data_IF_571712527108
#
_entry.id   IF_571712527108
#
_cell.length_a   1.000
_cell.length_b   1.000
_cell.length_c   1.000
_cell.angle_alpha   90.00
_cell.angle_beta   90.00
_cell.angle_gamma   90.00
#
_symmetry.space_group_name_H-M   'P 1'
#
loop_
_entity.id
_entity.type
_entity.pdbx_description
1 polymer ?
#
# COMPACT_ATOMS: atom_id res chain seq x y z
N UNK A 1 -8.04 8.50 1.87
CA UNK A 1 -9.37 7.90 2.47
C UNK A 1 -10.15 6.75 1.97
N UNK A 2 -10.34 5.46 2.57
CA UNK A 2 -10.91 4.29 2.07
C UNK A 2 -12.25 3.69 2.65
N UNK A 3 -12.99 3.29 2.41
CA UNK A 3 -13.96 2.64 3.01
C UNK A 3 -14.18 1.23 2.70
N UNK A 4 -14.89 0.03 3.11
CA UNK A 4 -15.06 -1.13 2.90
C UNK A 4 -16.39 -1.75 3.42
N UNK A 5 -17.31 -1.85 2.14
CA UNK A 5 -18.30 -2.83 2.94
C UNK A 5 -18.33 -4.01 3.44
N UNK A 6 -18.88 -4.60 4.78
CA UNK A 6 -18.12 -5.91 5.19
C UNK A 6 -19.83 -6.86 5.45
N UNK A 7 -19.22 -8.00 5.21
CA UNK A 7 -20.67 -9.18 5.37
C UNK A 7 -20.00 -10.20 6.11
N UNK A 8 -20.73 -10.88 6.90
CA UNK A 8 -20.64 -12.54 7.23
C UNK A 8 -21.38 -13.10 6.10
N UNK A 9 -20.05 -14.10 5.37
CA UNK A 9 -20.10 -14.99 4.14
C UNK A 9 -20.80 -15.94 4.65
N UNK A 10 -21.02 -16.29 6.36
CA UNK A 10 -21.75 -17.68 6.54
C UNK A 10 -23.16 -17.59 7.06
N UNK A 11 -23.65 -15.77 7.32
CA UNK A 11 -24.75 -15.88 7.89
C UNK A 11 -24.96 -14.11 6.80
N UNK A 12 -25.42 -14.50 5.42
CA UNK A 12 -25.29 -13.13 4.56
C UNK A 12 -26.65 -12.46 4.76
N UNK A 13 -27.59 -13.09 5.26
CA UNK A 13 -28.65 -12.50 6.01
C UNK A 13 -28.66 -11.53 7.25
N UNK A 14 -27.72 -11.03 7.64
CA UNK A 14 -27.30 -9.96 8.66
C UNK A 14 -27.01 -8.93 7.84
N UNK A 15 -26.98 -8.85 7.32
CA UNK A 15 -26.67 -7.09 6.78
C UNK A 15 -25.59 -7.29 6.38
N UNK A 16 -25.23 -5.68 5.98
CA UNK A 16 -23.74 -5.46 5.66
C UNK A 16 -23.03 -4.13 6.75
N UNK A 17 -22.04 -3.88 7.28
CA UNK A 17 -21.62 -2.37 7.48
C UNK A 17 -20.77 -2.05 6.76
N UNK A 18 -20.68 -0.77 6.91
CA UNK A 18 -19.49 -0.18 6.05
C UNK A 18 -18.44 0.53 6.81
N UNK A 19 -17.82 0.44 6.75
CA UNK A 19 -16.07 0.60 7.68
C UNK A 19 -15.60 1.76 6.80
N UNK A 20 -15.19 2.94 7.60
CA UNK A 20 -14.52 3.92 7.01
C UNK A 20 -13.20 3.47 7.70
N UNK A 21 -11.84 3.23 6.66
CA UNK A 21 -10.66 3.18 7.11
C UNK A 21 -9.46 4.22 6.51
N UNK A 22 -8.60 4.82 7.14
CA UNK A 22 -8.17 3.78 8.44
C UNK A 22 -8.75 4.12 9.60
N UNK A 23 -9.49 2.83 10.68
CA UNK A 23 -10.31 3.39 11.67
C UNK A 23 -9.42 4.25 13.19
N UNK A 24 -10.07 5.65 12.95
CA UNK A 24 -9.93 6.24 14.19
C UNK A 24 -9.44 5.68 15.68
N UNK A 25 -8.37 5.82 16.06
CA UNK A 25 -8.00 4.98 17.61
C UNK A 25 -9.04 4.95 18.48
N UNK A 26 -9.74 6.79 18.60
CA UNK A 26 -10.48 6.21 19.87
C UNK A 26 -11.84 5.95 19.22
N UNK A 27 -12.27 5.56 17.90
CA UNK A 27 -12.77 5.29 17.57
C UNK A 27 -13.53 3.49 17.12
N UNK A 28 -11.38 2.84 17.64
CA UNK A 28 -11.77 1.52 16.87
C UNK A 28 -12.05 0.35 18.13
N UNK A 29 -12.36 0.48 19.16
CA UNK A 29 -12.89 -0.75 20.39
C UNK A 29 -14.28 -0.31 20.15
N UNK A 30 -14.62 0.72 19.41
CA UNK A 30 -16.30 0.49 19.37
C UNK A 30 -16.33 -0.19 18.02
N UNK A 31 -15.65 0.42 16.96
CA UNK A 31 -16.19 -0.53 15.73
C UNK A 31 -15.89 -1.97 15.68
N UNK A 32 -14.87 -2.82 16.52
CA UNK A 32 -14.55 -4.19 16.67
C UNK A 32 -15.85 -4.50 17.42
N UNK A 33 -16.47 -4.16 18.74
CA UNK A 33 -17.17 -4.55 19.17
C UNK A 33 -18.90 -4.66 18.61
N UNK A 34 -18.63 -3.33 17.75
CA UNK A 34 -20.07 -3.81 17.06
C UNK A 34 -19.91 -4.86 15.47
N UNK A 35 -18.76 -4.68 14.92
CA UNK A 35 -18.44 -6.30 14.28
C UNK A 35 -19.51 -7.15 14.73
N UNK A 36 -18.39 -7.79 15.56
CA UNK A 36 -18.55 -8.80 16.69
C UNK A 36 -20.22 -8.87 16.72
N UNK A 37 -20.94 -7.44 17.34
CA UNK A 37 -22.20 -7.92 17.66
C UNK A 37 -22.93 -8.01 16.85
N UNK A 38 -22.97 -7.60 15.23
CA UNK A 38 -23.65 -7.68 14.65
C UNK A 38 -23.32 -8.91 13.55
N UNK A 39 -22.11 -9.88 14.23
CA UNK A 39 -21.74 -11.05 13.78
C UNK A 39 -21.32 -11.08 12.47
N UNK A 40 -20.24 -10.31 11.78
CA UNK A 40 -20.06 -9.76 10.36
C UNK A 40 -18.95 -10.33 10.59
N UNK A 41 -17.92 -10.94 11.62
CA UNK A 41 -16.62 -10.78 11.96
C UNK A 41 -16.08 -10.66 12.87
N UNK A 42 -15.14 -11.18 13.46
CA UNK A 42 -14.09 -11.33 14.50
C UNK A 42 -12.87 -10.09 13.71
N UNK A 43 -12.53 -9.57 14.92
CA UNK A 43 -11.56 -8.92 14.50
C UNK A 43 -10.16 -9.09 14.05
N UNK A 44 -10.03 -10.43 14.63
CA UNK A 44 -8.60 -11.26 14.51
C UNK A 44 -9.14 -12.29 13.95
N UNK A 45 -9.74 -12.82 13.10
CA UNK A 45 -10.09 -13.69 12.13
C UNK A 45 -10.51 -13.35 10.74
N UNK A 46 -9.95 -14.03 9.64
CA UNK A 46 -10.32 -13.85 8.17
C UNK A 46 -11.42 -14.21 7.89
N UNK A 47 -12.75 -13.74 9.02
CA UNK A 47 -13.85 -14.15 8.25
C UNK A 47 -15.17 -12.65 7.82
N UNK A 48 -14.67 -11.54 7.69
CA UNK A 48 -15.58 -10.77 6.90
C UNK A 48 -15.17 -11.17 5.19
N UNK A 49 -16.67 -11.05 4.83
CA UNK A 49 -16.29 -11.26 3.23
C UNK A 49 -16.27 -9.72 3.09
N UNK A 50 -15.50 -8.99 2.43
CA UNK A 50 -15.62 -7.83 1.30
C UNK A 50 -16.38 -7.73 0.21
N UNK A 51 -17.63 -7.01 0.72
CA UNK A 51 -18.87 -6.74 -0.63
C UNK A 51 -18.43 -5.82 -1.79
N UNK A 52 -17.82 -4.73 -0.96
CA UNK A 52 -17.31 -3.48 -1.99
C UNK A 52 -16.48 -2.64 -1.46
N UNK A 53 -15.25 -2.14 -2.18
CA UNK A 53 -14.27 -0.92 -1.85
C UNK A 53 -14.24 0.18 -2.46
N UNK A 54 -14.59 1.23 -1.69
CA UNK A 54 -14.31 2.58 -2.06
C UNK A 54 -12.94 2.83 -1.63
N UNK A 55 -12.30 3.14 -2.86
CA UNK A 55 -10.76 3.98 -2.25
C UNK A 55 -10.20 4.34 -3.60
N UNK A 56 -9.51 5.60 -3.51
CA UNK A 56 -8.33 6.08 -4.52
C UNK A 56 -7.49 4.59 -5.14
N UNK A 57 -7.04 3.66 -3.94
CA UNK A 57 -6.34 2.55 -4.68
C UNK A 57 -7.28 1.66 -5.55
N UNK A 58 -7.56 1.92 -6.66
CA UNK A 58 -8.42 1.09 -7.16
C UNK A 58 -8.17 -0.67 -7.46
N UNK A 59 -6.77 -1.21 -7.13
CA UNK A 59 -6.51 -2.40 -7.30
C UNK A 59 -6.91 -3.00 -5.82
N UNK A 60 -7.44 -1.90 -5.03
CA UNK A 60 -7.83 -3.06 -3.23
C UNK A 60 -9.36 -3.51 -3.91
N UNK A 61 -9.82 -3.32 -5.38
CA UNK A 61 -10.94 -3.63 -5.47
C UNK A 61 -10.99 -5.63 -6.08
N UNK A 62 -9.80 -5.83 -6.33
CA UNK A 62 -9.33 -7.23 -5.97
C UNK A 62 -9.78 -7.84 -4.61
N UNK A 63 -9.53 -7.12 -3.52
CA UNK A 63 -9.75 -7.83 -2.64
C UNK A 63 -11.82 -8.02 -2.15
N UNK A 64 -12.41 -7.39 -3.19
CA UNK A 64 -13.88 -7.53 -3.30
C UNK A 64 -14.28 -9.45 -4.01
N UNK A 65 -15.37 -9.51 -2.47
CA UNK A 65 -15.25 -11.10 -2.59
C UNK A 65 -14.46 -11.98 -1.86
N UNK A 66 -13.47 -11.54 -1.39
CA UNK A 66 -12.70 -12.51 -0.28
C UNK A 66 -13.08 -11.99 1.20
N UNK A 67 -12.65 -13.03 1.75
CA UNK A 67 -12.76 -13.14 3.15
C UNK A 67 -10.91 -12.36 3.97
N UNK A 68 -11.55 -11.41 4.59
CA UNK A 68 -10.61 -10.49 5.48
C UNK A 68 -10.61 -10.75 6.66
N UNK A 69 -9.29 -10.47 7.05
CA UNK A 69 -9.54 -10.09 8.62
C UNK A 69 -9.43 -8.43 8.96
N UNK A 70 -10.01 -7.68 9.65
CA UNK A 70 -10.35 -6.41 9.77
C UNK A 70 -8.67 -5.55 10.13
N UNK A 71 -8.13 -5.97 10.92
CA UNK A 71 -7.37 -5.28 11.53
C UNK A 71 -6.29 -5.60 10.52
N UNK A 72 -6.24 -6.71 9.81
CA UNK A 72 -5.17 -6.51 8.52
C UNK A 72 -5.49 -5.09 7.20
N UNK A 73 -6.68 -5.32 7.23
CA UNK A 73 -7.26 -4.08 6.40
C UNK A 73 -7.57 -2.70 6.71
N UNK A 74 -7.13 -2.43 7.92
CA UNK A 74 -6.87 -1.31 8.77
C UNK A 74 -5.76 -1.25 8.77
N UNK A 75 -4.87 -1.83 9.16
CA UNK A 75 -3.35 -1.92 8.77
C UNK A 75 -2.89 -1.32 7.49
N UNK A 76 -2.98 -2.20 6.47
CA UNK A 76 -3.13 -1.95 5.42
C UNK A 76 -3.15 -0.03 4.89
N UNK A 77 -4.96 0.05 5.25
CA UNK A 77 -4.92 0.99 4.93
C UNK A 77 -4.34 2.42 5.78
N UNK A 78 -3.75 2.72 6.90
CA UNK A 78 -3.24 3.20 7.76
C UNK A 78 -1.63 3.35 7.14
N UNK A 79 -1.31 2.19 6.19
CA UNK A 79 0.35 2.62 5.46
C UNK A 79 -0.22 3.31 4.30
N UNK A 80 -1.28 2.78 3.40
CA UNK A 80 -1.60 3.45 2.60
C UNK A 80 -1.65 4.83 2.81
N UNK A 81 -2.58 5.41 3.38
CA UNK A 81 -2.50 7.25 3.92
C UNK A 81 -1.72 7.69 3.77
N UNK A 82 -0.68 7.04 4.30
CA UNK A 82 1.10 8.30 5.00
C UNK A 82 1.73 8.18 3.13
N UNK A 83 0.99 7.97 1.82
CA UNK A 83 1.77 7.30 0.98
C UNK A 83 1.52 8.16 -0.30
N UNK A 84 2.55 9.03 -0.65
CA UNK A 84 2.06 10.10 -1.93
C UNK A 84 1.86 9.30 -2.95
N UNK A 85 1.00 10.30 -3.94
CA UNK A 85 0.99 9.84 -5.14
C UNK A 85 1.92 8.83 -5.95
N UNK A 86 2.93 9.02 -5.81
CA UNK A 86 4.30 8.28 -6.46
C UNK A 86 4.30 7.20 -5.87
N UNK A 87 4.08 7.14 -4.78
CA UNK A 87 4.29 5.47 -3.78
C UNK A 87 2.93 4.94 -3.93
N UNK A 88 1.68 5.57 -4.34
CA UNK A 88 0.83 4.95 -4.51
C UNK A 88 0.36 4.44 -5.81
N UNK A 89 1.14 4.76 -6.66
CA UNK A 89 1.85 4.47 -8.30
C UNK A 89 2.32 3.16 -8.49
N UNK A 90 3.51 3.15 -7.89
CA UNK A 90 4.53 1.98 -7.48
C UNK A 90 3.92 0.83 -6.71
N UNK A 91 2.87 1.09 -5.66
CA UNK A 91 1.99 0.11 -4.96
C UNK A 91 0.84 -0.44 -6.14
N UNK A 92 0.18 -0.40 -7.02
CA UNK A 92 -0.69 -0.13 -7.56
C UNK A 92 -0.53 -1.08 -8.98
N UNK A 93 1.00 -0.18 -9.33
CA UNK A 93 1.13 -1.33 -10.61
C UNK A 93 1.94 -2.55 -10.21
N UNK A 94 2.31 -2.57 -8.79
CA UNK A 94 3.07 -3.71 -8.60
C UNK A 94 2.26 -4.62 -8.51
N UNK A 95 1.36 -4.39 -7.11
CA UNK A 95 0.34 -4.86 -7.07
C UNK A 95 -0.07 -5.69 -8.29
N UNK A 96 -0.90 -5.06 -9.53
CA UNK A 96 -1.10 -5.25 -10.70
C UNK A 96 -0.18 -6.34 -11.27
N UNK A 97 0.82 -6.14 -11.55
CA UNK A 97 1.98 -7.10 -12.18
C UNK A 97 2.32 -8.32 -11.55
N UNK A 98 2.29 -8.34 -9.57
CA UNK A 98 2.65 -9.72 -9.28
C UNK A 98 1.15 -9.99 -9.00
N UNK A 99 -0.05 -9.83 -9.80
CA UNK A 99 -1.15 -10.42 -9.39
C UNK A 99 -2.07 -10.62 -8.18
N UNK A 100 -1.37 -9.63 -6.95
CA UNK A 100 -1.20 -9.76 -5.74
C UNK A 100 -3.02 -9.03 -5.14
N UNK A 101 -3.72 -9.97 -4.60
CA UNK A 101 -5.00 -10.02 -3.69
C UNK A 101 -4.95 -10.27 -2.30
N UNK A 102 -4.45 -11.36 -2.09
CA UNK A 102 -4.27 -11.01 -0.27
C UNK A 102 -3.68 -10.22 0.38
N UNK A 103 -4.16 -9.82 1.68
CA UNK A 103 -4.28 -8.48 2.22
C UNK A 103 -2.60 -9.12 2.79
N UNK A 104 -2.31 -9.97 3.46
CA UNK A 104 -0.54 -10.57 3.75
C UNK A 104 0.40 -9.72 2.68
N UNK A 105 -0.19 -10.29 1.26
CA UNK A 105 1.01 -10.19 0.70
C UNK A 105 0.76 -8.35 0.19
N UNK A 106 -0.23 -7.95 0.19
CA UNK A 106 -0.48 -6.19 -0.30
C UNK A 106 -0.03 -5.95 1.11
N UNK A 107 0.05 -5.92 2.44
CA UNK A 107 0.76 -5.38 3.25
C UNK A 107 2.29 -5.26 3.40
N UNK A 108 2.61 -6.83 2.88
CA UNK A 108 4.23 -6.87 2.25
C UNK A 108 4.64 -5.58 1.20
N UNK A 109 3.99 -5.30 0.39
CA UNK A 109 4.23 -4.85 -0.87
C UNK A 109 4.42 -3.72 -0.48
N UNK A 110 3.81 -2.90 0.64
CA UNK A 110 3.88 -1.74 1.27
C UNK A 110 5.11 -1.71 2.06
N UNK A 111 5.95 -2.41 1.95
CA UNK A 111 7.36 -2.50 2.54
C UNK A 111 8.78 -2.10 1.48
N UNK A 112 8.38 -2.48 0.00
CA UNK A 112 9.39 -2.42 -1.09
C UNK A 112 8.99 -2.23 -2.22
N UNK A 113 7.34 -1.57 -2.36
CA UNK A 113 7.08 -1.43 -3.35
C UNK A 113 7.63 0.44 -4.16
N UNK A 114 8.36 0.99 -3.19
CA UNK A 114 9.01 2.53 -3.41
C UNK A 114 10.15 2.06 -4.29
N UNK A 115 10.44 0.80 -4.30
CA UNK A 115 12.22 0.34 -4.93
C UNK A 115 11.95 -0.03 -6.51
N UNK A 116 10.65 0.28 -6.52
CA UNK A 116 10.10 0.10 -8.35
C UNK A 116 10.18 1.51 -8.45
N UNK A 117 10.22 1.62 -10.27
CA UNK A 117 9.84 2.75 -10.58
C UNK A 117 8.53 2.83 -11.40
N UNK A 118 7.46 3.41 -11.49
CA UNK A 118 6.50 4.01 -12.33
C UNK A 118 6.48 4.96 -13.19
N UNK A 119 6.32 5.02 -14.47
CA UNK A 119 6.39 5.93 -15.57
C UNK A 119 4.70 6.46 -15.53
N UNK A 120 4.16 7.53 -14.94
CA UNK A 120 2.91 7.44 -15.54
C UNK A 120 2.58 8.90 -16.35
N UNK A 121 3.77 9.49 -16.34
CA UNK A 121 3.59 10.68 -17.36
C UNK A 121 5.15 10.72 -17.76
N UNK A 122 5.10 10.59 -19.41
CA UNK A 122 6.13 11.29 -20.21
C UNK A 122 6.80 12.26 -20.68
N UNK A 123 6.04 13.32 -20.24
CA UNK A 123 6.30 14.34 -20.67
C UNK A 123 7.26 15.05 -19.95
N UNK A 124 8.28 14.57 -19.53
CA UNK A 124 9.51 15.16 -18.62
C UNK A 124 10.08 14.04 -18.24
N UNK A 125 11.03 13.61 -19.07
CA UNK A 125 11.88 12.85 -19.06
C UNK A 125 13.47 12.69 -18.09
N UNK A 126 13.94 14.07 -17.86
CA UNK A 126 14.39 15.35 -16.63
C UNK A 126 13.86 14.27 -15.24
N UNK A 127 12.64 14.68 -14.90
CA UNK A 127 12.07 14.15 -13.69
C UNK A 127 12.14 12.80 -13.74
N UNK A 128 11.30 11.68 -14.24
CA UNK A 128 11.59 10.68 -14.72
C UNK A 128 12.94 9.72 -14.30
N UNK A 129 14.04 10.12 -15.07
CA UNK A 129 15.22 9.91 -14.59
C UNK A 129 15.65 9.94 -13.25
N UNK A 130 15.35 11.14 -12.45
CA UNK A 130 15.73 11.42 -11.61
C UNK A 130 14.74 10.93 -10.10
N UNK A 131 13.21 10.91 -10.62
CA UNK A 131 12.73 9.74 -9.84
C UNK A 131 13.19 7.86 -10.12
N UNK A 132 13.72 8.14 -11.17
CA UNK A 132 14.15 6.50 -11.87
C UNK A 132 15.72 6.42 -10.14
N UNK A 133 16.36 7.17 -10.51
CA UNK A 133 18.24 7.35 -9.62
C UNK A 133 17.76 7.08 -8.40
N UNK A 134 16.10 8.39 -7.55
CA UNK A 134 16.17 8.23 -6.29
C UNK A 134 15.69 6.67 -5.59
N UNK A 135 14.72 6.38 -6.50
CA UNK A 135 13.99 4.87 -6.36
C UNK A 135 15.21 3.86 -6.11
N UNK A 136 16.43 3.64 -7.11
CA UNK A 136 17.49 2.90 -6.96
C UNK A 136 18.84 2.99 -5.82
N UNK A 137 18.43 4.67 -5.08
CA UNK A 137 18.94 4.79 -3.96
C UNK A 137 18.37 4.88 -2.46
N UNK A 138 17.06 4.64 -2.53
CA UNK A 138 16.05 4.53 -1.02
C UNK A 138 15.56 5.53 -0.69
N UNK A 139 15.15 6.37 -2.29
CA UNK A 139 14.92 7.60 -1.49
C UNK A 139 15.62 8.59 -1.09
N UNK A 140 16.99 8.26 -0.99
CA UNK A 140 17.83 9.49 -1.09
C UNK A 140 18.92 9.97 -1.97
N UNK A 141 19.21 10.97 -2.13
CA UNK A 141 20.56 11.71 -2.84
C UNK A 141 21.11 12.86 -2.28
N UNK A 142 22.36 13.09 -2.34
CA UNK A 142 22.73 14.29 -1.78
C UNK A 142 22.01 15.41 -2.75
N UNK A 143 22.16 16.90 -2.72
CA UNK A 143 21.76 17.73 -3.54
C UNK A 143 23.05 18.16 -5.08
N UNK A 144 24.43 17.55 -4.70
CA UNK A 144 25.27 17.55 -5.58
C UNK A 144 25.55 16.29 -6.06
N UNK A 145 24.87 15.05 -5.83
CA UNK A 145 24.50 14.09 -6.92
C UNK A 145 23.30 14.42 -8.01
N UNK A 146 22.47 14.99 -7.36
CA UNK A 146 21.10 15.23 -8.20
C UNK A 146 21.43 16.09 -9.47
N UNK A 147 22.36 17.07 -8.67
CA UNK A 147 22.39 18.42 -9.95
C UNK A 147 23.82 17.93 -11.05
N UNK A 148 24.17 16.94 -10.89
CA UNK A 148 24.97 16.35 -11.47
C UNK A 148 24.36 15.16 -12.60
N UNK A 149 23.13 14.46 -12.07
CA UNK A 149 22.69 13.07 -12.26
C UNK A 149 22.49 14.00 -14.13
N UNK A 150 22.40 13.00 -15.16
CA UNK A 150 21.35 13.63 -16.79
C UNK A 150 20.64 12.66 -16.15
N UNK A 151 19.52 12.89 -15.89
CA UNK A 151 18.39 12.58 -15.96
C UNK A 151 17.44 12.30 -16.96
N UNK A 152 17.53 13.28 -18.08
CA UNK A 152 17.27 12.82 -19.85
C UNK A 152 18.11 11.42 -20.26
N UNK A 153 19.51 10.90 -19.83
CA UNK A 153 19.84 10.33 -20.27
C UNK A 153 19.58 8.87 -19.30
N UNK A 154 19.20 8.84 -17.89
CA UNK A 154 18.82 8.10 -16.99
C UNK A 154 17.50 6.99 -17.58
N UNK A 155 16.78 8.37 -17.17
CA UNK A 155 15.09 8.10 -18.18
C UNK A 155 14.91 7.58 -19.86
N UNK A 156 15.89 7.48 -20.76
CA UNK A 156 16.32 7.20 -22.02
C UNK A 156 16.79 5.43 -21.74
N UNK A 157 17.67 5.29 -20.98
CA UNK A 157 18.15 3.91 -20.61
C UNK A 157 17.29 3.15 -20.28
N UNK A 158 16.26 3.46 -19.03
CA UNK A 158 15.38 3.02 -18.46
C UNK A 158 14.36 2.29 -19.49
N UNK A 159 14.06 3.50 -19.96
CA UNK A 159 12.88 2.86 -21.39
C UNK A 159 13.35 1.67 -22.26
N UNK A 160 14.53 2.53 -22.84
CA UNK A 160 15.21 1.43 -24.32
C UNK A 160 15.57 0.06 -23.34
N UNK A 161 15.61 -0.28 -22.02
CA UNK A 161 15.80 -1.60 -21.68
C UNK A 161 14.65 -2.95 -22.41
N UNK A 162 13.69 -1.96 -22.35
CA UNK A 162 12.39 -2.49 -22.34
C UNK A 162 11.96 -4.01 -21.30
N UNK A 163 12.39 -3.73 -19.83
CA UNK A 163 12.35 -4.01 -19.12
C UNK A 163 10.59 -3.88 -18.42
N UNK A 164 9.89 -2.66 -18.59
CA UNK A 164 8.71 -2.11 -18.21
C UNK A 164 7.68 -2.97 -18.60
N UNK A 165 6.63 -3.08 -17.63
CA UNK A 165 5.43 -3.00 -17.47
C UNK A 165 4.12 -3.13 -17.83
N UNK A 166 3.52 -2.59 -18.69
CA UNK A 166 2.28 -2.20 -19.05
C UNK A 166 1.48 -2.26 -17.88
N UNK A 167 0.97 -1.25 -17.46
CA UNK A 167 -0.77 -1.54 -16.19
C UNK A 167 -1.13 -0.55 -16.47
N UNK A 168 -2.62 -0.55 -15.95
CA UNK A 168 -3.55 0.72 -15.63
C UNK A 168 -2.89 1.73 -14.76
N UNK A 169 -2.13 1.40 -14.50
CA UNK A 169 -1.35 2.52 -13.71
C UNK A 169 0.09 3.43 -13.99
N UNK A 170 0.19 2.88 -15.10
CA UNK A 170 1.37 3.29 -16.12
C UNK A 170 2.55 2.29 -15.93
N UNK A 171 3.71 2.69 -16.55
CA UNK A 171 4.31 1.29 -16.86
C UNK A 171 5.82 1.38 -15.83
N UNK A 172 5.60 0.06 -14.93
CA UNK A 172 6.14 -0.25 -14.15
C UNK A 172 7.77 -0.81 -14.65
N UNK A 173 8.61 -0.79 -13.57
CA UNK A 173 10.23 -1.50 -14.11
C UNK A 173 10.59 -1.79 -12.17
N UNK A 174 10.64 -2.73 -11.86
CA UNK A 174 10.51 -3.60 -10.89
C UNK A 174 11.93 -3.32 -10.36
N UNK A 175 12.75 -2.99 -11.17
CA UNK A 175 14.64 -2.39 -10.89
C UNK A 175 15.03 -3.55 -9.88
N UNK A 176 14.62 -5.73 -10.25
CA UNK A 176 14.72 -6.32 -9.23
C UNK A 176 14.42 -5.98 -8.01
N UNK A 177 13.46 -5.59 -7.23
CA UNK A 177 12.45 -5.68 -6.28
C UNK A 177 12.16 -6.69 -6.04
N UNK A 178 12.21 -6.92 -4.71
CA UNK A 178 11.64 -8.92 -3.93
C UNK A 178 10.24 -8.45 -3.31
N UNK A 179 9.64 -9.21 -3.53
CA UNK A 179 8.20 -9.02 -2.57
C UNK A 179 8.56 -9.74 -0.78
N UNK A 180 9.56 -8.73 -0.14
CA UNK A 180 9.91 -9.48 1.25
C UNK A 180 8.65 -9.64 2.12
N UNK A 181 8.86 -10.58 2.92
CA UNK A 181 7.67 -11.29 3.67
C UNK A 181 7.71 -10.88 5.24
N UNK A 182 8.29 -9.63 5.48
CA UNK A 182 7.83 -8.96 6.75
C UNK A 182 6.88 -9.57 7.65
N UNK A 183 5.92 -9.41 7.23
CA UNK A 183 4.25 -9.68 7.66
C UNK A 183 4.47 -10.86 7.50
N UNK A 184 4.15 -11.99 8.53
CA UNK A 184 4.17 -13.62 8.48
C UNK A 184 2.48 -13.67 8.35
N UNK A 185 1.67 -12.93 8.71
CA UNK A 185 0.27 -13.25 9.06
C UNK A 185 -0.28 -13.19 10.25
N UNK A 186 0.91 -12.73 10.92
CA UNK A 186 -0.13 -13.13 12.86
C UNK A 186 0.37 -11.82 13.47
N UNK A 187 2.01 -11.18 13.29
CA UNK A 187 2.33 -9.73 14.28
C UNK A 187 2.60 -8.98 13.34
N UNK A 188 1.97 -7.84 13.64
CA UNK A 188 1.92 -6.92 12.53
C UNK A 188 3.66 -6.21 12.65
N UNK A 189 4.12 -5.48 12.02
CA UNK A 189 5.21 -5.18 11.90
C UNK A 189 4.88 -3.48 12.94
N UNK A 190 6.22 -2.94 13.35
CA UNK A 190 5.76 -2.20 13.99
C UNK A 190 5.66 -0.60 12.84
N UNK A 191 4.45 0.07 13.04
CA UNK A 191 3.79 1.29 12.24
C UNK A 191 3.83 2.57 13.18
N UNK A 192 4.50 3.24 13.13
CA UNK A 192 3.95 4.46 13.99
C UNK A 192 2.88 5.88 13.03
N UNK A 193 1.60 5.17 13.10
CA UNK A 193 0.67 5.95 12.47
C UNK A 193 0.26 7.26 12.96
N UNK A 194 0.72 7.76 14.05
CA UNK A 194 0.27 8.81 14.75
C UNK A 194 1.45 9.28 15.87
N UNK A 195 2.20 10.64 15.18
CA UNK A 195 3.20 10.82 15.99
C UNK A 195 3.24 10.51 17.86
N UNK A 196 3.75 10.17 18.42
CA UNK A 196 4.10 10.06 19.78
C UNK A 196 5.05 10.74 20.20
N UNK A 197 4.86 11.91 21.48
CA UNK A 197 5.93 12.52 22.09
C UNK A 197 6.98 11.43 22.42
N UNK A 198 8.09 11.84 21.66
CA UNK A 198 9.06 11.14 21.62
C UNK A 198 10.30 11.89 22.98
N UNK A 199 9.96 11.03 23.90
CA UNK A 199 10.86 11.05 25.13
C UNK A 199 12.13 10.87 24.42
N UNK A 200 13.10 11.63 24.68
CA UNK A 200 14.67 11.39 24.12
C UNK A 200 15.43 11.67 25.43
N UNK A 201 16.12 10.23 25.98
CA UNK A 201 16.62 10.16 27.51
C UNK A 201 17.86 10.34 26.44
N UNK A 202 18.49 11.64 26.74
CA UNK A 202 19.78 11.70 26.45
C UNK A 202 21.08 11.67 27.75
N UNK A 203 21.71 10.53 27.31
CA UNK A 203 22.34 10.02 28.54
C UNK A 203 23.88 10.91 28.09
N UNK A 204 23.99 11.53 29.72
CA UNK A 204 25.45 12.26 28.88
C UNK A 204 26.55 11.56 29.03
#
# INVERSE_FOLDING_TARGET
>A
MMSAVLSNPSHPKYGVATIPFPIPHDQYTYCMDLLEALEIGDAVKADCKVVAVDSFFSVLKRTEMLTVNVEELNYLAKRLDSFDTGEAAQFQAMAHKLELFELKDLINLTFCCQQATVITDFSDLAAIGRGHYMNLHGGSASVDELNKLDGKGTARQLIESGSGTITPYGVVYDNGMKLEQIYDGRFFPCYYYKPNVITVAVTS
#
